data_IF_723576842668
#
_entry.id   IF_723576842668
#
_cell.length_a   1.000
_cell.length_b   1.000
_cell.length_c   1.000
_cell.angle_alpha   90.00
_cell.angle_beta   90.00
_cell.angle_gamma   90.00
#
_symmetry.space_group_name_H-M   'P 1'
#
loop_
_entity.id
_entity.type
_entity.pdbx_description
1 polymer ?
#
# COMPACT_ATOMS: atom_id res chain seq x y z
N UNK A 1 6.05 -18.92 -0.29
CA UNK A 1 6.62 -20.34 -1.71
C UNK A 1 7.45 -21.42 -1.24
N UNK A 2 6.85 -22.74 -1.69
CA UNK A 2 7.75 -24.08 -1.39
C UNK A 2 9.74 -24.01 -1.71
N UNK A 3 10.37 -22.73 -1.63
CA UNK A 3 11.72 -22.68 -2.12
C UNK A 3 11.39 -23.18 -3.93
N UNK A 4 10.50 -22.67 -4.18
CA UNK A 4 10.16 -23.47 -6.27
C UNK A 4 11.58 -22.22 -6.66
N UNK A 5 11.86 -22.57 -7.57
CA UNK A 5 13.30 -21.36 -7.98
C UNK A 5 12.11 -20.55 -9.20
N UNK A 6 12.76 -19.00 -8.83
CA UNK A 6 12.30 -17.72 -9.24
C UNK A 6 11.84 -17.97 -11.14
N UNK A 7 13.18 -18.68 -11.79
CA UNK A 7 12.92 -18.82 -13.39
C UNK A 7 11.48 -19.82 -13.32
N UNK A 8 11.27 -21.45 -12.93
CA UNK A 8 10.44 -21.75 -13.05
C UNK A 8 8.84 -21.23 -12.87
N UNK A 9 9.00 -20.33 -11.94
CA UNK A 9 7.44 -19.53 -11.25
C UNK A 9 7.58 -18.54 -12.46
N UNK A 10 8.66 -17.79 -12.80
CA UNK A 10 8.24 -17.13 -14.16
C UNK A 10 7.76 -17.93 -15.78
N UNK A 11 8.29 -18.78 -16.10
CA UNK A 11 8.03 -19.63 -16.98
C UNK A 11 6.42 -20.17 -16.66
N UNK A 12 6.19 -20.92 -15.47
CA UNK A 12 4.56 -21.09 -14.89
C UNK A 12 3.72 -20.03 -15.69
N UNK A 13 3.97 -18.91 -14.84
CA UNK A 13 3.43 -17.58 -14.98
C UNK A 13 3.47 -16.99 -16.24
N UNK A 14 4.02 -17.40 -17.05
CA UNK A 14 4.37 -16.54 -18.75
C UNK A 14 4.47 -15.30 -17.96
N UNK A 15 5.55 -14.87 -17.30
CA UNK A 15 5.81 -13.52 -17.23
C UNK A 15 6.55 -13.36 -18.07
N UNK A 16 6.72 -12.16 -19.07
CA UNK A 16 7.88 -11.50 -19.66
C UNK A 16 9.10 -11.52 -19.37
N UNK A 17 9.08 -10.87 -18.12
CA UNK A 17 10.07 -10.23 -17.35
C UNK A 17 10.21 -10.94 -16.11
N UNK A 18 11.26 -11.42 -15.48
CA UNK A 18 11.27 -11.69 -14.37
C UNK A 18 11.26 -10.84 -13.24
N UNK A 19 11.51 -9.68 -13.14
CA UNK A 19 11.39 -8.24 -12.14
C UNK A 19 9.58 -8.91 -11.89
N UNK A 20 8.71 -9.26 -12.49
CA UNK A 20 7.02 -8.86 -12.12
C UNK A 20 7.59 -9.94 -11.04
N UNK A 21 8.10 -11.90 -11.72
CA UNK A 21 8.01 -12.54 -10.23
C UNK A 21 8.24 -11.74 -9.28
N UNK A 22 9.94 -11.39 -9.55
CA UNK A 22 10.56 -10.97 -8.11
C UNK A 22 9.50 -10.11 -7.12
N UNK A 23 8.60 -9.30 -7.75
CA UNK A 23 7.83 -8.69 -7.08
C UNK A 23 6.91 -9.45 -6.25
N UNK A 24 6.60 -10.74 -6.52
CA UNK A 24 5.52 -11.11 -5.24
C UNK A 24 6.46 -12.72 -5.14
N UNK A 25 7.33 -13.09 -4.62
CA UNK A 25 8.22 -13.94 -4.57
C UNK A 25 8.24 -13.59 -3.22
N UNK A 26 8.20 -12.49 -2.33
CA UNK A 26 7.98 -11.96 -1.00
C UNK A 26 6.44 -12.49 -0.76
N UNK A 27 5.52 -12.38 -1.32
CA UNK A 27 4.36 -13.00 -0.88
C UNK A 27 3.96 -14.73 -0.54
N UNK A 28 4.56 -14.76 0.53
CA UNK A 28 4.19 -15.55 1.66
C UNK A 28 2.55 -15.73 1.75
N UNK A 29 1.99 -16.90 2.56
CA UNK A 29 0.50 -16.38 3.10
C UNK A 29 0.39 -15.66 4.14
N UNK A 30 1.91 -15.61 4.83
CA UNK A 30 1.59 -14.75 6.07
C UNK A 30 1.51 -13.21 5.65
N UNK A 31 2.47 -13.18 4.66
CA UNK A 31 2.37 -11.45 4.07
C UNK A 31 0.85 -11.37 3.01
N UNK A 32 0.30 -12.21 2.76
CA UNK A 32 -1.39 -12.05 2.10
C UNK A 32 -2.29 -11.54 3.45
N UNK A 33 -2.29 -12.14 4.58
CA UNK A 33 -3.22 -12.32 5.53
C UNK A 33 -2.41 -10.98 6.68
N UNK A 34 -1.38 -10.96 6.40
CA UNK A 34 -1.07 -9.43 7.20
C UNK A 34 -1.56 -8.20 5.80
N UNK A 35 -1.57 -8.62 4.91
CA UNK A 35 -2.16 -7.21 4.01
C UNK A 35 -3.50 -6.87 4.03
N UNK A 36 -4.17 -8.19 4.16
CA UNK A 36 -5.36 -8.21 4.39
C UNK A 36 -6.21 -7.51 5.78
N UNK A 37 -5.41 -7.80 6.95
CA UNK A 37 -5.71 -7.74 8.06
C UNK A 37 -5.52 -5.47 8.03
N UNK A 38 -4.55 -5.18 7.21
CA UNK A 38 -3.97 -3.72 7.14
C UNK A 38 -5.60 -3.69 6.39
N UNK A 39 -6.16 -3.93 5.51
CA UNK A 39 -7.08 -3.44 4.76
C UNK A 39 -8.17 -3.18 5.70
N UNK A 40 -8.93 -4.40 6.35
CA UNK A 40 -9.60 -4.17 7.52
C UNK A 40 -9.35 -3.42 8.39
N UNK A 41 -8.38 -3.03 8.85
CA UNK A 41 -8.43 -2.27 9.69
C UNK A 41 -9.13 -1.48 9.44
N UNK A 42 -9.96 -0.97 10.68
CA UNK A 42 -10.15 0.68 11.11
C UNK A 42 -9.59 1.98 10.20
N UNK A 43 -9.85 2.36 9.19
CA UNK A 43 -8.49 3.65 8.95
C UNK A 43 -9.12 4.43 10.52
N UNK A 44 -7.14 4.68 10.72
CA UNK A 44 -6.97 5.18 12.02
C UNK A 44 -7.50 6.84 11.67
N UNK A 45 -8.32 7.04 12.70
CA UNK A 45 -8.96 8.01 12.88
C UNK A 45 -7.20 9.00 12.79
N UNK A 46 -6.92 9.25 11.74
CA UNK A 46 -5.98 10.89 11.31
C UNK A 46 -6.80 11.21 11.10
N UNK A 47 -6.78 12.38 12.05
CA UNK A 47 -7.22 13.93 12.33
C UNK A 47 -7.57 14.68 10.78
N UNK A 48 -8.63 14.06 10.23
CA UNK A 48 -9.17 14.34 8.74
C UNK A 48 -10.28 15.63 9.29
N UNK A 49 -9.58 16.99 9.23
CA UNK A 49 -10.21 17.68 9.53
C UNK A 49 -9.36 19.46 10.51
N UNK A 50 -7.99 19.13 10.73
CA UNK A 50 -7.59 20.69 10.44
C UNK A 50 -6.93 21.62 9.77
N UNK A 51 -7.76 21.37 8.65
CA UNK A 51 -8.25 23.01 7.72
C UNK A 51 -8.59 23.61 8.79
N UNK A 52 -8.31 24.25 9.59
CA UNK A 52 -8.42 25.60 9.64
C UNK A 52 -8.68 26.55 8.49
N UNK A 53 -9.16 26.93 7.98
CA UNK A 53 -9.65 28.91 7.28
C UNK A 53 -9.02 29.68 7.93
N UNK A 54 -8.12 30.18 7.30
CA UNK A 54 -7.11 31.38 7.70
C UNK A 54 -8.48 32.35 7.22
N UNK A 55 -9.47 32.63 8.22
CA UNK A 55 -10.23 33.78 7.91
C UNK A 55 -9.47 35.46 7.23
N UNK A 56 -9.55 36.08 6.47
CA UNK A 56 -9.32 37.14 6.04
C UNK A 56 -9.93 38.41 6.75
N UNK A 57 -8.86 38.87 7.45
CA UNK A 57 -9.05 40.06 8.26
C UNK A 57 -8.80 41.33 7.24
N UNK A 58 -10.16 41.39 6.84
CA UNK A 58 -9.70 43.10 6.27
C UNK A 58 -10.24 43.80 7.41
N UNK A 59 -9.17 45.19 7.43
CA UNK A 59 -9.09 46.39 7.45
C UNK A 59 -10.65 46.66 8.38
N UNK A 60 -10.20 47.73 9.51
CA UNK A 60 -11.04 48.82 10.03
C UNK A 60 -10.67 49.11 11.17
N UNK A 61 -9.92 50.68 11.42
CA UNK A 61 -10.04 51.53 11.71
C UNK A 61 -9.48 51.66 13.07
N UNK A 62 -8.47 52.27 13.13
CA UNK A 62 -8.20 53.54 15.15
C UNK A 62 -7.15 54.57 14.49
#
# INVERSE_FOLDING_TARGET
MRGAPARAIQELAGHRDLSTTQRYMHLSPAALDAAVRLLDAPRSPSTRGDILETGGGTFADA
#
